data_IF_110890620233
#
_entry.id   IF_110890620233
#
_cell.length_a   1.000
_cell.length_b   1.000
_cell.length_c   1.000
_cell.angle_alpha   90.00
_cell.angle_beta   90.00
_cell.angle_gamma   90.00
#
_symmetry.space_group_name_H-M   'P 1'
#
loop_
_entity.id
_entity.type
_entity.pdbx_description
1 polymer ?
#
# COMPACT_ATOMS: atom_id res chain seq x y z
N UNK A 1 14.74 -48.55 24.78
CA UNK A 1 15.28 -47.81 23.80
C UNK A 1 14.11 -47.78 23.25
N UNK A 2 13.71 -45.69 23.93
CA UNK A 2 12.59 -45.25 23.41
C UNK A 2 13.16 -43.65 23.23
N UNK A 3 13.52 -42.93 22.83
CA UNK A 3 13.69 -41.38 22.48
C UNK A 3 13.42 -40.87 20.95
N UNK A 4 12.58 -42.22 20.20
CA UNK A 4 12.75 -40.90 18.88
C UNK A 4 11.68 -40.32 18.34
N UNK A 5 10.65 -40.52 19.29
CA UNK A 5 9.47 -39.34 19.07
C UNK A 5 9.78 -38.12 18.97
N UNK A 6 10.57 -38.00 20.40
CA UNK A 6 10.61 -36.47 20.61
C UNK A 6 11.90 -35.43 19.71
N UNK A 7 12.49 -36.38 19.13
CA UNK A 7 12.98 -35.63 17.91
C UNK A 7 12.88 -34.89 16.95
N UNK A 8 11.67 -35.90 16.46
CA UNK A 8 11.32 -35.40 15.01
C UNK A 8 9.81 -34.16 15.49
N UNK A 9 9.05 -34.50 16.48
CA UNK A 9 8.03 -33.38 16.92
C UNK A 9 9.01 -31.67 16.98
N UNK A 10 10.20 -31.87 17.58
CA UNK A 10 10.97 -30.65 17.73
C UNK A 10 11.57 -30.04 16.68
N UNK A 11 11.62 -30.66 15.34
CA UNK A 11 12.29 -30.50 14.25
C UNK A 11 10.85 -29.42 13.56
N UNK A 12 10.13 -30.48 13.77
CA UNK A 12 8.92 -29.91 12.69
C UNK A 12 8.49 -28.20 13.75
N UNK A 13 8.63 -28.25 14.90
CA UNK A 13 7.85 -27.12 15.64
C UNK A 13 9.30 -25.92 15.23
N UNK A 14 10.72 -26.39 14.77
CA UNK A 14 11.40 -25.18 14.57
C UNK A 14 10.94 -24.98 13.62
N UNK A 15 10.97 -25.54 12.39
CA UNK A 15 10.01 -25.38 10.99
C UNK A 15 9.24 -24.60 10.81
N UNK A 16 8.22 -24.86 11.60
CA UNK A 16 6.42 -24.00 11.52
C UNK A 16 7.36 -22.66 12.18
N UNK A 17 7.86 -22.67 13.21
CA UNK A 17 8.10 -21.23 13.83
C UNK A 17 8.99 -20.60 13.18
N UNK A 18 9.77 -21.06 12.43
CA UNK A 18 10.79 -20.30 11.53
C UNK A 18 10.04 -19.83 10.39
N UNK A 19 8.99 -20.50 9.72
CA UNK A 19 7.82 -20.55 9.11
C UNK A 19 7.12 -18.93 9.24
N UNK A 20 6.66 -18.80 10.73
CA UNK A 20 5.78 -17.78 11.42
C UNK A 20 7.16 -16.78 11.64
N UNK A 21 8.38 -16.76 12.08
CA UNK A 21 9.30 -15.93 11.98
C UNK A 21 9.20 -14.98 10.61
N UNK A 22 9.56 -15.63 9.60
CA UNK A 22 9.52 -15.19 8.11
C UNK A 22 8.33 -14.21 7.59
N UNK A 23 6.59 -15.36 8.03
CA UNK A 23 5.93 -14.55 7.64
C UNK A 23 5.73 -13.04 8.42
N UNK A 24 5.98 -13.09 10.03
CA UNK A 24 6.05 -12.25 10.69
C UNK A 24 6.95 -10.77 9.88
N UNK A 25 8.00 -10.99 9.51
CA UNK A 25 8.72 -10.27 8.95
C UNK A 25 8.69 -9.53 7.81
N UNK A 26 7.98 -10.32 6.57
CA UNK A 26 7.18 -10.05 5.59
C UNK A 26 6.04 -9.20 6.02
N UNK A 27 5.11 -9.29 7.04
CA UNK A 27 3.83 -8.45 7.31
C UNK A 27 4.68 -6.64 7.96
N UNK A 28 5.19 -7.37 9.21
CA UNK A 28 6.00 -5.70 9.19
C UNK A 28 6.70 -5.16 8.37
N UNK A 29 7.27 -5.50 7.04
CA UNK A 29 7.88 -5.06 6.05
C UNK A 29 6.73 -4.61 5.22
N UNK A 30 5.49 -5.12 4.65
CA UNK A 30 4.66 -5.03 4.14
C UNK A 30 3.47 -3.69 4.75
N UNK A 31 3.66 -3.31 6.27
CA UNK A 31 3.03 -2.70 7.06
C UNK A 31 3.79 -1.15 6.95
N UNK A 32 5.12 -1.13 6.82
CA UNK A 32 6.52 -0.12 6.76
C UNK A 32 6.19 0.56 5.09
N UNK A 33 6.02 -0.60 4.39
CA UNK A 33 6.21 -0.07 3.18
C UNK A 33 5.12 0.25 2.73
N UNK A 34 3.73 -0.03 3.00
CA UNK A 34 1.83 0.53 3.28
C UNK A 34 2.33 1.86 4.19
N UNK A 35 2.75 2.03 4.88
CA UNK A 35 3.03 3.80 6.24
C UNK A 35 3.56 4.47 5.64
N UNK A 36 4.95 3.94 4.90
CA UNK A 36 5.66 4.96 4.07
C UNK A 36 5.46 5.73 2.39
N UNK A 37 4.65 4.28 1.80
CA UNK A 37 3.30 4.77 0.81
C UNK A 37 2.12 5.10 1.09
N UNK A 38 1.91 5.52 2.25
CA UNK A 38 0.68 6.02 2.77
C UNK A 38 -0.17 7.26 2.57
N UNK A 39 1.10 8.05 1.66
CA UNK A 39 1.01 9.09 0.93
C UNK A 39 0.11 8.68 -0.71
N UNK A 40 -0.24 7.55 -1.12
CA UNK A 40 -0.47 6.77 -2.12
C UNK A 40 -1.34 5.59 -1.92
N UNK A 41 -2.55 5.83 -1.55
CA UNK A 41 -2.85 4.39 -1.39
C UNK A 41 -3.72 3.75 -3.11
N UNK A 42 -3.39 2.56 -2.93
CA UNK A 42 -3.91 1.93 -4.11
C UNK A 42 -5.25 2.45 -5.13
N UNK A 43 -5.04 2.79 -6.10
CA UNK A 43 -6.03 2.60 -7.23
C UNK A 43 -7.51 2.18 -6.80
N UNK A 44 -8.17 2.77 -6.58
CA UNK A 44 -9.26 2.95 -6.55
C UNK A 44 -9.88 3.96 -5.72
N UNK A 45 -11.24 4.94 -6.89
CA UNK A 45 -11.76 6.40 -6.16
C UNK A 45 -10.71 7.30 -6.12
N UNK A 46 -9.73 7.43 -5.63
CA UNK A 46 -9.21 8.20 -4.81
C UNK A 46 -8.20 9.27 -6.38
N UNK A 47 -7.42 8.96 -7.64
CA UNK A 47 -7.19 9.34 -8.77
C UNK A 47 -8.27 10.17 -9.57
N UNK A 48 -9.72 10.33 -9.06
CA UNK A 48 -10.80 11.50 -9.53
C UNK A 48 -10.56 12.71 -8.91
N UNK A 49 -10.62 12.50 -7.71
CA UNK A 49 -10.21 13.42 -6.53
C UNK A 49 -8.79 14.07 -6.51
N UNK A 50 -7.84 13.42 -7.04
CA UNK A 50 -6.34 13.78 -7.25
C UNK A 50 -6.25 14.96 -8.85
N UNK A 51 -6.68 14.07 -9.63
CA UNK A 51 -7.09 15.15 -10.74
C UNK A 51 -7.94 16.50 -10.41
N UNK A 52 -9.21 16.64 -9.81
CA UNK A 52 -9.73 18.15 -9.47
C UNK A 52 -9.04 18.77 -8.37
N UNK A 53 -8.05 17.76 -7.55
CA UNK A 53 -7.00 18.72 -6.67
C UNK A 53 -5.91 19.07 -7.76
N UNK A 54 -5.38 18.58 -8.69
CA UNK A 54 -4.26 19.50 -9.20
C UNK A 54 -4.74 20.03 -10.23
N UNK A 55 -5.71 20.22 -11.09
CA UNK A 55 -6.05 20.81 -11.30
C UNK A 55 -6.78 22.47 -10.94
N UNK A 56 -7.41 22.56 -9.54
CA UNK A 56 -7.47 23.79 -8.98
C UNK A 56 -6.36 23.88 -8.25
N UNK A 57 -5.44 23.64 -8.23
CA UNK A 57 -3.87 24.03 -8.00
C UNK A 57 -3.48 24.74 -8.98
N UNK A 58 -3.43 24.35 -10.19
CA UNK A 58 -2.80 24.85 -10.98
C UNK A 58 -3.61 26.39 -11.52
N UNK A 59 -5.06 25.93 -11.30
CA UNK A 59 -5.98 27.25 -11.49
C UNK A 59 -6.03 28.35 -10.34
N UNK A 60 -5.27 28.16 -9.15
CA UNK A 60 -4.98 28.69 -8.08
C UNK A 60 -3.60 29.77 -8.59
N UNK A 61 -2.63 29.07 -8.81
CA UNK A 61 -1.21 29.23 -9.66
C UNK A 61 -1.06 30.14 -11.39
N UNK A 62 -2.58 30.27 -11.43
CA UNK A 62 -2.38 30.88 -13.00
C UNK A 62 -1.91 30.27 -13.91
N UNK A 63 -1.19 28.56 -14.41
CA UNK A 63 -0.95 28.34 -14.97
C UNK A 63 -1.57 27.61 -16.03
N UNK A 64 -3.40 27.42 -15.43
CA UNK A 64 -4.43 27.44 -16.52
C UNK A 64 -5.54 28.37 -16.80
N UNK A 65 -6.23 28.72 -17.47
CA UNK A 65 -7.27 29.69 -17.29
C UNK A 65 -8.55 29.03 -17.02
N UNK A 66 -9.30 30.25 -16.73
CA UNK A 66 -10.98 29.46 -16.81
C UNK A 66 -11.71 28.41 -17.44
N UNK A 67 -11.55 28.53 -18.70
CA UNK A 67 -12.05 28.27 -19.55
C UNK A 67 -11.28 26.86 -19.48
N UNK A 68 -10.37 26.45 -19.62
CA UNK A 68 -9.54 25.27 -19.46
C UNK A 68 -9.93 24.95 -18.31
N UNK A 69 -9.66 25.07 -17.26
CA UNK A 69 -10.01 24.10 -15.87
C UNK A 69 -11.59 23.71 -16.26
N UNK A 70 -12.30 24.62 -16.79
CA UNK A 70 -13.92 24.09 -16.68
C UNK A 70 -14.45 22.49 -17.90
N UNK A 71 -13.32 22.82 -18.92
CA UNK A 71 -13.15 22.14 -19.93
C UNK A 71 -12.45 20.96 -19.02
N UNK A 72 -11.23 21.06 -18.90
CA UNK A 72 -11.02 19.56 -18.09
C UNK A 72 -12.10 19.00 -16.79
N UNK A 73 -12.05 19.87 -15.59
CA UNK A 73 -13.26 19.45 -14.69
C UNK A 73 -14.87 18.91 -15.43
N UNK A 74 -15.18 18.75 -16.47
CA UNK A 74 -15.92 18.31 -17.01
C UNK A 74 -16.03 17.10 -17.78
N UNK A 75 -14.96 16.72 -18.40
CA UNK A 75 -14.25 15.94 -18.29
C UNK A 75 -13.76 14.27 -17.61
N UNK A 76 -13.60 14.99 -15.87
CA UNK A 76 -13.06 14.05 -14.82
C UNK A 76 -14.28 14.07 -14.02
N UNK A 77 -15.43 14.78 -14.18
CA UNK A 77 -16.73 14.44 -13.26
C UNK A 77 -17.49 13.35 -14.21
#
# INVERSE_FOLDING_TARGET
MMNGGSMMGMMTFMFLFGLLLIGLFVLIVVAVVKWLSGSKMPFSVSDRENALEILKKRYAKGEIGKEQFERMRRDIE
#
